data_IF_799260196174
#
_entry.id   IF_799260196174
#
_cell.length_a   1.000
_cell.length_b   1.000
_cell.length_c   1.000
_cell.angle_alpha   90.00
_cell.angle_beta   90.00
_cell.angle_gamma   90.00
#
_symmetry.space_group_name_H-M   'P 1'
#
loop_
_entity.id
_entity.type
_entity.pdbx_description
1 polymer ?
#
# COMPACT_ATOMS: atom_id res chain seq x y z
N UNK A 1 25.65 -16.62 41.99
CA UNK A 1 24.91 -18.02 41.65
C UNK A 1 24.10 -18.10 40.51
N UNK A 2 24.77 -18.60 39.28
CA UNK A 2 24.19 -18.54 38.23
C UNK A 2 23.20 -19.42 37.89
N UNK A 3 22.04 -19.57 37.34
CA UNK A 3 20.90 -19.71 37.44
C UNK A 3 21.21 -21.12 36.07
N UNK A 4 20.64 -22.30 36.21
CA UNK A 4 21.04 -23.02 34.45
C UNK A 4 20.08 -22.54 33.29
N UNK A 5 21.06 -22.92 31.93
CA UNK A 5 19.83 -22.80 30.67
C UNK A 5 18.89 -23.63 30.56
N UNK A 6 17.76 -23.20 31.04
CA UNK A 6 16.53 -23.46 30.46
C UNK A 6 16.74 -24.42 29.17
N UNK A 7 16.14 -26.13 29.16
CA UNK A 7 16.50 -27.02 27.87
C UNK A 7 15.34 -26.54 26.93
N UNK A 8 15.81 -26.10 25.91
CA UNK A 8 15.18 -26.32 25.05
C UNK A 8 13.88 -27.09 24.63
N UNK A 9 12.71 -26.97 24.95
CA UNK A 9 11.73 -27.89 24.73
C UNK A 9 11.61 -28.29 23.51
N UNK A 10 11.74 -29.49 22.98
CA UNK A 10 12.05 -30.04 21.77
C UNK A 10 9.90 -30.01 20.87
N UNK A 11 9.94 -28.70 20.10
CA UNK A 11 8.69 -28.54 19.26
C UNK A 11 8.11 -30.02 18.91
N UNK A 12 6.90 -30.69 19.37
CA UNK A 12 6.40 -31.84 19.02
C UNK A 12 5.74 -31.05 17.42
N UNK A 13 6.30 -31.85 16.68
CA UNK A 13 6.17 -31.62 15.01
C UNK A 13 4.35 -31.83 15.28
N UNK A 14 3.89 -30.26 14.51
CA UNK A 14 2.35 -30.54 14.28
C UNK A 14 2.10 -31.72 13.42
N UNK A 15 0.87 -32.15 13.64
CA UNK A 15 0.29 -33.09 12.74
C UNK A 15 0.15 -31.97 11.03
N UNK A 16 0.69 -33.18 9.92
CA UNK A 16 0.53 -32.28 8.83
C UNK A 16 -0.52 -32.28 7.63
N UNK A 17 -1.39 -31.47 7.61
CA UNK A 17 -2.99 -31.80 7.21
C UNK A 17 -2.91 -31.10 5.26
N UNK A 18 -3.70 -31.63 4.82
CA UNK A 18 -4.25 -31.67 3.86
C UNK A 18 -4.86 -30.52 3.20
N UNK A 19 -4.97 -29.55 2.54
CA UNK A 19 -5.49 -28.54 2.50
C UNK A 19 -6.57 -29.18 1.13
N UNK A 20 -7.58 -28.20 0.91
CA UNK A 20 -8.54 -28.27 0.30
C UNK A 20 -8.03 -28.39 -1.26
N UNK A 21 -7.20 -27.41 -1.39
CA UNK A 21 -6.51 -27.70 -2.64
C UNK A 21 -5.49 -28.95 -3.10
N UNK A 22 -6.24 -29.98 -3.42
CA UNK A 22 -5.80 -31.09 -3.92
C UNK A 22 -6.72 -32.04 -4.99
N UNK A 23 -5.70 -31.82 -5.72
CA UNK A 23 -6.15 -32.52 -7.76
C UNK A 23 -5.79 -33.96 -7.08
N UNK A 24 -6.53 -34.96 -7.29
CA UNK A 24 -6.67 -36.31 -7.80
C UNK A 24 -5.51 -36.75 -8.87
N UNK A 25 -5.73 -35.74 -9.82
CA UNK A 25 -4.34 -35.88 -10.92
C UNK A 25 -2.83 -35.20 -10.74
N UNK A 26 -3.17 -34.50 -9.50
CA UNK A 26 -1.64 -33.35 -9.30
C UNK A 26 -0.34 -34.56 -9.51
N UNK A 27 0.75 -34.09 -9.65
CA UNK A 27 1.96 -34.15 -10.16
C UNK A 27 3.00 -34.04 -9.31
N UNK A 28 2.68 -33.23 -8.27
CA UNK A 28 3.42 -32.43 -6.83
C UNK A 28 2.87 -32.03 -5.61
N UNK A 29 2.96 -32.69 -4.81
CA UNK A 29 2.70 -31.74 -3.58
C UNK A 29 3.67 -30.85 -2.91
N UNK A 30 3.26 -29.66 -2.65
CA UNK A 30 4.00 -28.80 -1.94
C UNK A 30 3.00 -28.68 -0.71
N UNK A 31 4.51 -28.46 0.16
CA UNK A 31 4.54 -28.38 1.70
C UNK A 31 4.47 -26.83 1.82
N UNK A 32 3.61 -26.33 2.75
CA UNK A 32 4.30 -25.11 3.53
C UNK A 32 4.02 -25.28 4.72
N UNK A 33 4.65 -24.72 5.94
CA UNK A 33 4.78 -25.75 7.00
C UNK A 33 3.72 -26.13 7.35
N UNK A 34 2.74 -26.62 8.26
CA UNK A 34 1.81 -28.01 8.23
C UNK A 34 1.10 -28.20 7.57
N UNK A 35 1.13 -27.74 6.26
CA UNK A 35 -0.28 -27.75 4.81
C UNK A 35 0.40 -28.25 3.66
N UNK A 36 0.00 -29.19 2.94
CA UNK A 36 0.32 -29.98 1.60
C UNK A 36 -0.72 -29.68 0.88
N UNK A 37 -0.36 -29.32 -0.17
CA UNK A 37 -1.47 -29.03 -1.28
C UNK A 37 -0.84 -29.75 -2.72
N UNK A 38 -1.49 -31.09 -3.27
CA UNK A 38 -1.40 -31.76 -4.42
C UNK A 38 -2.18 -30.74 -5.63
N UNK A 39 -0.99 -30.94 -6.50
CA UNK A 39 -1.07 -29.99 -7.85
C UNK A 39 -0.23 -30.47 -8.89
N UNK A 40 -0.52 -29.63 -10.05
CA UNK A 40 -0.13 -29.63 -11.48
C UNK A 40 1.79 -29.20 -11.43
N UNK A 41 2.75 -29.44 -11.64
CA UNK A 41 4.18 -29.30 -12.01
C UNK A 41 3.44 -28.08 -13.53
N UNK A 42 2.63 -28.70 -14.65
CA UNK A 42 2.34 -28.16 -15.83
C UNK A 42 1.84 -26.58 -15.34
N UNK A 43 1.06 -26.46 -14.56
CA UNK A 43 0.06 -25.26 -13.93
C UNK A 43 1.60 -24.13 -13.21
N UNK A 44 2.40 -24.84 -12.89
CA UNK A 44 3.39 -24.00 -11.69
C UNK A 44 4.37 -23.51 -13.07
N UNK A 45 5.11 -24.44 -13.74
CA UNK A 45 5.54 -24.28 -14.52
C UNK A 45 5.26 -22.92 -15.68
N UNK A 46 3.63 -23.10 -16.43
CA UNK A 46 3.46 -22.30 -16.91
C UNK A 46 3.39 -20.57 -16.46
N UNK A 47 3.18 -20.54 -15.14
CA UNK A 47 3.29 -19.53 -14.78
C UNK A 47 4.48 -19.05 -13.65
N UNK A 48 6.09 -19.54 -13.87
CA UNK A 48 6.43 -19.11 -13.04
C UNK A 48 8.19 -20.06 -13.31
N UNK A 49 9.15 -19.44 -13.65
CA UNK A 49 10.09 -19.85 -14.21
C UNK A 49 11.05 -20.63 -13.34
N UNK A 50 11.06 -20.47 -12.11
CA UNK A 50 11.76 -21.00 -10.91
C UNK A 50 10.91 -22.56 -10.97
N UNK A 51 9.67 -22.49 -10.82
CA UNK A 51 9.33 -24.05 -10.89
C UNK A 51 9.48 -24.50 -12.12
N UNK A 52 9.63 -23.97 -12.94
CA UNK A 52 9.76 -24.90 -14.75
C UNK A 52 11.03 -25.52 -14.29
N UNK A 53 12.58 -24.94 -13.69
CA UNK A 53 14.02 -25.10 -13.88
C UNK A 53 13.72 -26.30 -12.75
N UNK A 54 13.00 -25.96 -11.84
CA UNK A 54 12.82 -26.85 -10.22
C UNK A 54 12.25 -28.49 -10.91
N UNK A 55 11.74 -28.25 -11.82
CA UNK A 55 11.13 -29.35 -12.74
C UNK A 55 12.63 -30.14 -12.97
N UNK A 56 12.88 -29.31 -14.09
CA UNK A 56 13.85 -29.81 -14.97
C UNK A 56 14.91 -30.47 -14.01
N UNK A 57 15.14 -30.51 -12.73
CA UNK A 57 16.51 -31.10 -12.20
C UNK A 57 16.32 -32.44 -11.81
N UNK A 58 17.65 -32.86 -12.11
CA UNK A 58 17.93 -34.24 -12.10
C UNK A 58 17.51 -34.78 -10.60
N UNK A 59 16.30 -35.53 -10.55
CA UNK A 59 15.89 -36.34 -8.72
C UNK A 59 16.96 -37.05 -8.55
N UNK A 60 17.58 -36.72 -7.45
CA UNK A 60 18.66 -37.43 -6.67
C UNK A 60 17.97 -39.40 -6.51
N UNK A 61 18.90 -39.99 -6.57
CA UNK A 61 19.33 -41.49 -6.66
C UNK A 61 18.39 -41.89 -5.27
N UNK A 62 18.57 -41.15 -4.50
CA UNK A 62 18.28 -41.62 -2.83
C UNK A 62 16.78 -40.47 -2.36
N UNK A 63 15.94 -41.23 -3.40
CA UNK A 63 14.55 -40.68 -3.23
C UNK A 63 14.31 -39.66 -2.48
N UNK A 64 13.89 -38.91 -3.09
CA UNK A 64 13.12 -37.50 -2.70
C UNK A 64 12.07 -37.95 -1.95
N UNK A 65 11.59 -37.36 -1.00
CA UNK A 65 10.28 -37.42 0.39
C UNK A 65 8.99 -37.94 -1.21
N UNK A 66 8.50 -38.67 -1.03
CA UNK A 66 7.34 -38.82 -2.00
C UNK A 66 6.69 -38.63 -1.34
N UNK A 67 4.98 -38.07 -1.35
CA UNK A 67 3.67 -37.86 -0.89
C UNK A 67 2.66 -38.56 -1.54
N UNK A 68 1.73 -39.35 -1.49
CA UNK A 68 0.90 -40.31 -2.19
C UNK A 68 1.33 -40.44 -4.33
N UNK A 69 2.32 -40.60 -3.58
CA UNK A 69 3.25 -41.14 -5.15
C UNK A 69 4.29 -39.51 -5.93
N UNK A 70 3.98 -38.71 -5.52
CA UNK A 70 4.11 -37.34 -6.24
C UNK A 70 5.41 -37.11 -5.07
N UNK A 71 6.06 -36.40 -5.97
CA UNK A 71 7.84 -35.44 -5.27
C UNK A 71 7.13 -34.81 -4.64
N UNK A 72 7.29 -34.44 -2.99
CA UNK A 72 7.59 -33.41 -2.47
C UNK A 72 8.18 -32.48 -1.99
N UNK A 73 7.93 -31.31 -2.57
CA UNK A 73 8.47 -29.73 -2.08
C UNK A 73 8.12 -29.03 -1.12
N UNK A 74 8.98 -28.91 -0.50
CA UNK A 74 9.12 -28.14 0.80
C UNK A 74 9.58 -26.47 0.83
N UNK A 75 8.27 -25.69 0.99
CA UNK A 75 8.43 -24.57 0.71
C UNK A 75 8.92 -23.93 2.34
N UNK A 76 9.55 -22.68 2.20
CA UNK A 76 9.86 -21.79 3.47
C UNK A 76 8.65 -21.07 3.53
N UNK A 77 7.16 -21.01 3.10
CA UNK A 77 6.23 -19.69 3.26
C UNK A 77 5.30 -19.78 3.37
N UNK A 78 4.45 -19.55 4.64
CA UNK A 78 3.61 -19.88 4.69
C UNK A 78 2.51 -20.29 4.18
N UNK A 79 1.70 -21.20 4.87
CA UNK A 79 -0.24 -21.77 4.24
C UNK A 79 -0.73 -21.07 3.63
N UNK A 80 -0.93 -19.74 4.19
CA UNK A 80 -2.10 -18.85 3.79
C UNK A 80 -1.30 -18.21 2.35
N UNK A 81 0.02 -17.58 2.55
CA UNK A 81 0.36 -17.00 1.55
C UNK A 81 0.71 -18.06 0.26
N UNK A 82 0.93 -19.42 0.09
CA UNK A 82 1.11 -20.44 -1.05
C UNK A 82 -0.21 -20.54 -1.49
N UNK A 83 -1.54 -20.82 -0.29
CA UNK A 83 -3.10 -20.94 -0.49
C UNK A 83 -3.67 -20.33 -1.70
N UNK A 84 -3.29 -18.59 -1.09
CA UNK A 84 -3.71 -17.65 -2.50
C UNK A 84 -3.40 -17.63 -3.44
N UNK A 85 -1.83 -17.92 -3.64
CA UNK A 85 -1.26 -18.18 -4.86
C UNK A 85 -1.99 -19.08 -5.72
N UNK A 86 -1.99 -20.48 -5.39
CA UNK A 86 -2.98 -21.50 -6.06
C UNK A 86 -3.90 -21.46 -6.19
N UNK A 87 -4.85 -20.56 -5.36
CA UNK A 87 -6.24 -20.48 -5.56
C UNK A 87 -5.91 -19.13 -6.78
N UNK A 88 -5.25 -18.57 -6.88
CA UNK A 88 -5.39 -17.38 -8.19
C UNK A 88 -4.94 -18.66 -9.62
N UNK A 89 -3.73 -19.21 -9.29
CA UNK A 89 -3.70 -20.06 -10.86
C UNK A 89 -4.43 -21.11 -11.25
N UNK A 90 -5.35 -21.54 -10.47
CA UNK A 90 -6.53 -22.85 -10.66
C UNK A 90 -8.04 -21.86 -10.93
N UNK A 91 -7.86 -20.89 -10.49
CA UNK A 91 -9.24 -19.45 -10.94
C UNK A 91 -8.59 -18.26 -11.19
N UNK A 92 -8.41 -18.11 -12.70
CA UNK A 92 -8.44 -16.77 -13.11
C UNK A 92 -9.63 -15.47 -13.12
N UNK A 93 -10.85 -16.12 -12.63
CA UNK A 93 -12.04 -15.30 -12.38
C UNK A 93 -11.52 -14.03 -11.15
N UNK A 94 -10.86 -14.53 -10.26
CA UNK A 94 -9.66 -13.45 -9.12
C UNK A 94 -9.54 -12.67 -10.16
N UNK A 95 -8.99 -12.70 -11.19
CA UNK A 95 -8.24 -11.08 -11.75
C UNK A 95 -9.84 -10.73 -12.29
N UNK A 96 -10.32 -10.80 -12.60
CA UNK A 96 -11.49 -9.93 -13.46
C UNK A 96 -12.30 -9.35 -12.15
N UNK A 97 -12.12 -9.45 -10.89
CA UNK A 97 -13.13 -8.77 -10.01
C UNK A 97 -12.50 -7.50 -9.91
N UNK A 98 -12.90 -6.24 -9.43
CA UNK A 98 -12.86 -4.85 -9.02
C UNK A 98 -12.15 -4.61 -8.50
N UNK A 99 -12.10 -5.20 -6.92
CA UNK A 99 -11.17 -5.46 -6.69
C UNK A 99 -10.84 -6.79 -5.66
N UNK A 100 -9.90 -7.02 -5.40
CA UNK A 100 -9.58 -8.04 -4.67
C UNK A 100 -9.11 -8.09 -2.94
N UNK A 101 -9.31 -9.39 -2.48
CA UNK A 101 -8.78 -9.06 -0.65
C UNK A 101 -7.08 -9.00 -0.71
N UNK A 102 -7.01 -7.70 -0.09
CA UNK A 102 -5.09 -8.02 0.33
C UNK A 102 -4.82 -9.05 0.27
N UNK A 103 -4.68 -10.09 1.50
CA UNK A 103 -4.21 -10.80 1.25
C UNK A 103 -3.81 -11.58 0.03
N UNK A 104 -4.37 -11.89 -0.75
CA UNK A 104 -4.03 -12.06 -2.17
C UNK A 104 -3.02 -11.32 -2.54
N UNK A 105 -3.20 -9.60 -2.42
CA UNK A 105 -1.82 -8.67 -3.13
C UNK A 105 -0.53 -9.38 -2.41
N UNK A 106 -0.75 -9.73 -1.15
CA UNK A 106 0.39 -9.36 -0.44
C UNK A 106 0.83 -11.06 -0.56
N UNK A 107 0.05 -11.80 -0.97
CA UNK A 107 0.74 -13.14 -1.02
C UNK A 107 1.68 -13.07 -2.35
N UNK A 108 0.68 -12.34 -3.42
CA UNK A 108 1.73 -12.25 -4.85
C UNK A 108 2.49 -11.58 -5.10
N UNK A 109 3.28 -10.55 -4.09
CA UNK A 109 4.16 -8.87 -3.56
C UNK A 109 5.39 -10.52 -3.24
N UNK A 110 5.02 -10.83 -2.30
CA UNK A 110 6.03 -11.93 -1.42
C UNK A 110 6.44 -13.03 -2.93
N UNK A 111 5.19 -14.02 -2.77
CA UNK A 111 5.94 -15.52 -3.67
C UNK A 111 5.95 -14.75 -4.99
N UNK A 112 5.58 -13.87 -5.52
CA UNK A 112 5.45 -14.15 -7.17
C UNK A 112 6.95 -13.43 -7.40
N UNK A 113 7.56 -12.62 -6.34
CA UNK A 113 9.27 -12.50 -6.65
C UNK A 113 10.01 -13.42 -6.17
N UNK A 114 9.45 -13.90 -5.05
CA UNK A 114 10.42 -15.21 -4.34
C UNK A 114 10.81 -16.36 -5.34
N UNK A 115 9.37 -16.78 -6.13
CA UNK A 115 9.13 -17.73 -7.42
C UNK A 115 8.92 -17.48 -8.41
N UNK A 116 9.35 -16.22 -8.93
CA UNK A 116 9.27 -15.99 -9.97
C UNK A 116 8.15 -15.54 -11.10
N UNK A 117 6.86 -15.94 -9.97
CA UNK A 117 5.55 -15.68 -10.83
C UNK A 117 5.47 -14.18 -11.18
N UNK A 118 5.73 -13.84 -12.38
CA UNK A 118 5.86 -12.21 -12.34
C UNK A 118 4.33 -11.62 -13.27
N UNK A 119 3.56 -12.46 -13.69
CA UNK A 119 2.10 -12.25 -14.05
C UNK A 119 1.45 -11.58 -12.72
N UNK A 120 1.51 -12.29 -11.75
CA UNK A 120 1.03 -12.29 -10.31
C UNK A 120 1.83 -10.81 -9.27
N UNK A 121 2.93 -10.97 -9.38
CA UNK A 121 3.45 -9.97 -8.86
C UNK A 121 3.32 -8.18 -9.86
N UNK A 122 3.19 -8.58 -10.77
CA UNK A 122 2.74 -7.20 -12.03
C UNK A 122 1.63 -6.70 -11.43
N UNK A 123 -0.17 -7.90 -11.48
CA UNK A 123 -1.33 -7.21 -11.22
C UNK A 123 -1.18 -6.72 -9.47
N UNK A 124 -0.75 -7.08 -8.42
CA UNK A 124 -0.45 -6.76 -7.41
C UNK A 124 0.03 -5.53 -7.19
N UNK A 125 1.37 -5.34 -7.99
CA UNK A 125 1.88 -3.57 -8.48
C UNK A 125 1.24 -3.05 -8.55
N UNK A 126 0.26 -3.36 -9.41
CA UNK A 126 -0.68 -2.77 -10.39
C UNK A 126 -1.73 -1.86 -9.67
N UNK A 127 -2.45 -3.14 -8.60
CA UNK A 127 -3.39 -2.26 -8.08
C UNK A 127 -2.83 -1.94 -6.63
N UNK A 128 -1.38 -1.67 -6.57
CA UNK A 128 -0.97 -1.38 -5.23
C UNK A 128 -0.91 0.20 -5.61
N UNK A 129 0.03 0.23 -7.11
CA UNK A 129 0.12 1.70 -7.48
C UNK A 129 -1.21 2.85 -7.48
N UNK A 130 -2.47 1.64 -8.07
CA UNK A 130 -3.81 2.51 -7.96
C UNK A 130 -3.96 3.00 -6.37
N UNK A 131 -3.86 2.00 -5.30
CA UNK A 131 -4.16 2.55 -4.23
C UNK A 131 -3.10 3.54 -3.54
N UNK A 132 -1.66 3.92 -4.28
CA UNK A 132 -0.54 4.70 -3.65
C UNK A 132 0.25 5.24 -5.11
N UNK A 133 -0.50 6.53 -5.53
CA UNK A 133 0.16 7.24 -6.83
C UNK A 133 1.30 7.38 -6.39
N UNK A 134 1.85 7.78 -7.57
CA UNK A 134 3.16 8.37 -8.05
C UNK A 134 3.57 9.51 -8.35
N UNK A 135 2.10 10.13 -8.77
CA UNK A 135 2.10 11.11 -9.58
C UNK A 135 0.58 12.34 -9.24
N UNK A 136 0.87 13.76 -8.90
CA UNK A 136 0.04 13.91 -8.44
C UNK A 136 -1.26 14.07 -9.37
N UNK A 137 -1.42 13.77 -10.72
CA UNK A 137 -2.73 13.89 -11.61
C UNK A 137 -3.32 12.58 -11.23
N UNK A 138 -2.67 11.05 -10.84
CA UNK A 138 -3.19 9.94 -10.40
C UNK A 138 -3.91 10.28 -9.34
N UNK A 139 -3.45 11.01 -8.40
CA UNK A 139 -3.63 11.41 -6.70
C UNK A 139 -5.05 11.78 -7.13
N UNK A 140 -5.38 12.59 -7.76
CA UNK A 140 -6.02 13.60 -8.10
C UNK A 140 -7.54 13.15 -8.73
N UNK A 141 -7.43 12.52 -9.77
CA UNK A 141 -8.30 11.49 -10.07
C UNK A 141 -8.64 10.56 -9.11
N UNK A 142 -7.89 9.90 -8.71
CA UNK A 142 -8.29 8.93 -7.28
C UNK A 142 -9.36 9.76 -6.44
N UNK A 143 -8.91 10.83 -5.72
CA UNK A 143 -9.86 11.56 -5.18
C UNK A 143 -11.01 12.12 -5.61
N UNK A 144 -11.00 12.73 -7.01
CA UNK A 144 -12.54 13.16 -7.47
C UNK A 144 -13.13 11.72 -7.59
N UNK A 145 -12.52 10.60 -7.98
CA UNK A 145 -13.54 9.54 -7.76
C UNK A 145 -14.23 9.30 -6.24
N UNK A 146 -13.62 9.32 -5.51
CA UNK A 146 -14.40 9.09 -3.74
C UNK A 146 -15.02 10.11 -3.75
N UNK A 147 -14.95 11.53 -4.75
CA UNK A 147 -16.24 12.67 -4.67
C UNK A 147 -17.48 12.34 -4.96
N UNK A 148 -17.43 11.66 -6.83
CA UNK A 148 -18.47 11.44 -7.34
C UNK A 148 -18.88 9.65 -6.76
N UNK A 149 -20.25 9.31 -7.21
CA UNK A 149 -20.66 8.25 -7.38
C UNK A 149 -20.08 7.21 -8.36
N UNK A 150 -18.81 7.33 -8.45
CA UNK A 150 -18.43 6.64 -9.46
C UNK A 150 -18.54 5.21 -9.21
N UNK A 151 -18.22 4.26 -9.59
CA UNK A 151 -18.26 2.68 -9.08
C UNK A 151 -16.77 2.42 -8.66
N UNK A 152 -15.07 3.05 -9.64
CA UNK A 152 -14.24 2.66 -9.61
C UNK A 152 -13.06 3.46 -8.18
N UNK A 153 -13.68 3.34 -7.01
CA UNK A 153 -12.84 4.02 -5.97
C UNK A 153 -11.81 3.14 -5.29
N UNK A 154 -11.81 1.90 -5.76
CA UNK A 154 -10.88 1.15 -5.22
C UNK A 154 -10.49 -0.20 -5.76
N UNK A 155 -8.72 -0.89 -6.13
CA UNK A 155 -8.84 -1.63 -6.16
C UNK A 155 -8.58 -2.86 -5.39
N UNK A 156 -8.71 -2.67 -3.85
CA UNK A 156 -8.59 -4.04 -3.25
C UNK A 156 -9.47 -3.74 -2.14
N UNK A 157 -10.02 -4.87 -1.59
CA UNK A 157 -11.18 -4.92 -0.95
C UNK A 157 -10.60 -3.64 0.75
N UNK A 158 -11.50 -2.90 1.14
CA UNK A 158 -11.15 -1.89 1.96
C UNK A 158 -11.45 -2.73 3.54
N UNK A 159 -10.68 -2.55 4.24
CA UNK A 159 -10.63 -2.56 5.66
C UNK A 159 -9.62 -1.75 6.98
N UNK A 160 -10.44 -1.56 8.03
CA UNK A 160 -10.00 -0.33 8.53
C UNK A 160 -8.28 -0.21 9.09
N UNK A 161 -7.69 -1.22 8.76
CA UNK A 161 -6.34 -1.22 8.68
C UNK A 161 -5.54 -1.39 7.66
N UNK A 162 -6.18 -1.38 6.16
CA UNK A 162 -5.28 -1.51 4.66
C UNK A 162 -4.61 -0.68 4.53
N UNK A 163 -4.24 0.38 5.12
CA UNK A 163 -3.26 1.15 4.86
C UNK A 163 -1.81 0.90 5.76
N UNK A 164 -1.85 0.24 6.88
CA UNK A 164 -0.89 0.18 7.70
C UNK A 164 -0.56 -1.15 6.96
N UNK A 165 -1.05 -2.12 6.60
CA UNK A 165 -0.94 -3.47 6.04
C UNK A 165 0.12 -3.19 4.38
N UNK A 166 -0.40 -2.55 4.19
CA UNK A 166 0.03 -2.05 2.58
C UNK A 166 1.30 -1.81 2.88
N UNK A 167 1.48 -0.21 4.06
CA UNK A 167 2.84 0.68 3.89
C UNK A 167 4.07 -0.78 4.42
N UNK A 168 3.64 -1.46 5.45
CA UNK A 168 4.43 -2.88 5.69
C UNK A 168 4.92 -3.66 4.59
N UNK A 169 4.06 -3.67 4.08
CA UNK A 169 4.21 -4.73 2.61
C UNK A 169 5.52 -3.75 1.25
N UNK A 170 4.76 -2.96 1.37
CA UNK A 170 5.63 -1.87 0.78
C UNK A 170 7.22 -1.65 0.87
N UNK A 171 7.23 -1.71 2.43
CA UNK A 171 8.94 -0.90 2.77
C UNK A 171 9.70 -2.54 2.96
N UNK A 172 8.87 -3.60 3.38
CA UNK A 172 9.29 -4.83 3.10
C UNK A 172 9.45 -5.51 2.28
N UNK A 173 8.87 -5.19 0.72
CA UNK A 173 9.09 -5.97 -0.85
C UNK A 173 10.15 -5.03 -1.51
N UNK A 174 10.26 -3.89 -1.09
CA UNK A 174 11.03 -2.46 -1.68
C UNK A 174 10.21 -2.12 -2.59
N UNK A 175 9.27 -1.73 -2.49
CA UNK A 175 7.98 -0.92 -3.58
C UNK A 175 8.27 0.17 -3.18
N UNK A 176 9.71 0.99 -3.16
CA UNK A 176 9.84 2.31 -2.86
C UNK A 176 9.15 3.69 -3.33
N UNK A 177 8.81 3.58 -4.73
CA UNK A 177 8.15 4.72 -5.41
C UNK A 177 6.27 4.87 -4.74
N UNK A 178 6.20 4.02 -4.00
CA UNK A 178 4.41 4.01 -3.58
C UNK A 178 4.36 4.75 -2.22
N UNK A 179 5.70 4.55 -1.19
CA UNK A 179 5.87 4.69 -0.38
C UNK A 179 5.80 6.53 0.24
N UNK A 180 5.88 7.36 -0.39
CA UNK A 180 5.72 8.53 -0.17
C UNK A 180 3.94 8.79 -0.32
N UNK A 181 2.94 8.19 -0.65
CA UNK A 181 1.65 8.38 -1.18
C UNK A 181 1.19 7.51 0.29
N UNK A 182 2.11 6.49 0.41
CA UNK A 182 1.37 5.57 1.86
C UNK A 182 1.67 6.59 2.67
N UNK A 183 2.48 7.12 3.29
CA UNK A 183 2.94 7.24 4.36
C UNK A 183 1.80 8.60 4.47
N UNK A 184 1.56 9.63 3.11
CA UNK A 184 0.21 10.62 2.98
C UNK A 184 -0.32 10.20 3.52
N UNK A 185 -1.21 8.90 2.99
CA UNK A 185 -2.35 8.48 2.86
C UNK A 185 -2.69 8.72 5.16
N UNK A 186 -1.87 7.84 5.57
CA UNK A 186 -1.53 7.88 6.32
C UNK A 186 -1.42 9.07 7.74
N UNK A 187 -0.90 9.82 7.20
CA UNK A 187 -0.17 10.99 7.98
C UNK A 187 -1.81 12.24 7.79
N UNK A 188 -2.74 11.79 7.44
CA UNK A 188 -3.99 12.28 7.05
C UNK A 188 -4.87 12.09 7.90
N UNK A 189 -4.48 10.89 9.19
CA UNK A 189 -5.70 10.10 9.83
C UNK A 189 -5.55 11.14 11.60
N UNK A 190 -6.25 10.77 12.25
CA UNK A 190 -6.63 11.90 13.69
C UNK A 190 -5.16 10.51 14.50
N UNK A 191 -4.75 11.41 15.84
CA UNK A 191 -3.96 11.07 17.00
C UNK A 191 -4.45 10.23 17.07
N UNK A 192 -6.00 10.04 17.52
CA UNK A 192 -6.92 8.64 18.15
C UNK A 192 -6.41 7.53 16.91
N UNK A 193 -6.62 7.49 16.18
CA UNK A 193 -6.80 6.53 14.79
C UNK A 193 -4.90 6.50 14.25
N UNK A 194 -4.18 6.74 14.81
CA UNK A 194 -2.51 6.56 14.90
C UNK A 194 -1.92 5.40 15.29
N UNK A 195 -2.98 6.02 16.80
CA UNK A 195 -2.25 5.45 18.12
C UNK A 195 -3.89 3.98 18.70
N UNK A 196 -4.63 4.53 17.83
CA UNK A 196 -5.53 3.09 18.06
C UNK A 196 -5.56 1.67 17.38
N UNK A 197 -6.02 0.65 18.34
CA UNK A 197 -5.90 -0.61 17.64
C UNK A 197 -6.94 -0.80 16.05
N UNK A 198 -6.31 -1.43 15.51
CA UNK A 198 -6.73 -1.50 13.58
C UNK A 198 -7.08 -3.18 13.76
N UNK A 199 -7.77 -4.08 13.20
CA UNK A 199 -7.97 -5.05 13.28
C UNK A 199 -8.26 -5.38 11.99
N UNK A 200 -7.54 -6.91 11.00
CA UNK A 200 -7.48 -7.27 9.45
C UNK A 200 -9.37 -8.15 9.68
N UNK A 201 -9.68 -8.65 9.01
CA UNK A 201 -11.07 -9.35 9.12
C UNK A 201 -11.20 -10.33 9.45
N UNK A 202 -9.83 -11.31 9.88
CA UNK A 202 -9.44 -12.19 10.55
C UNK A 202 -9.48 -11.69 12.21
N UNK A 203 -9.43 -11.09 12.38
CA UNK A 203 -9.00 -10.31 13.70
C UNK A 203 -7.87 -9.77 14.49
N UNK A 204 -6.89 -10.20 13.28
CA UNK A 204 -5.87 -10.06 13.72
C UNK A 204 -5.13 -8.33 13.66
N UNK A 205 -4.38 -8.13 14.53
CA UNK A 205 -3.91 -6.54 14.58
C UNK A 205 -3.15 -5.85 13.24
N UNK A 206 -3.17 -4.93 13.03
CA UNK A 206 -2.96 -4.10 12.09
C UNK A 206 -1.55 -3.37 12.51
N UNK A 207 -0.72 -3.27 13.14
CA UNK A 207 0.49 -3.15 13.67
C UNK A 207 1.18 -2.56 12.47
N UNK A 208 1.77 -1.12 13.28
CA UNK A 208 2.87 -0.75 12.56
C UNK A 208 4.07 -0.42 13.23
N UNK A 209 5.39 -0.60 12.20
CA UNK A 209 6.35 -0.52 13.25
C UNK A 209 6.61 0.33 13.84
N UNK A 210 7.25 0.58 14.95
CA UNK A 210 8.18 1.57 15.08
C UNK A 210 8.92 2.61 14.90
N UNK A 211 9.36 2.51 13.63
CA UNK A 211 10.24 3.23 12.53
C UNK A 211 9.16 3.95 11.84
N UNK A 212 8.00 2.84 11.40
CA UNK A 212 6.99 3.47 10.20
C UNK A 212 6.19 4.52 10.99
N UNK A 213 6.12 4.10 12.66
CA UNK A 213 5.14 5.54 13.36
C UNK A 213 5.83 6.71 13.51
N UNK A 214 7.57 6.48 13.61
CA UNK A 214 8.32 7.40 13.97
C UNK A 214 8.26 8.46 12.13
N UNK A 215 8.23 7.67 11.29
CA UNK A 215 8.49 8.36 9.72
C UNK A 215 7.41 9.63 9.55
N UNK A 216 6.13 8.79 9.80
CA UNK A 216 4.45 9.31 9.91
C UNK A 216 4.49 10.58 10.32
N UNK A 217 5.27 10.36 11.90
CA UNK A 217 4.75 11.10 13.02
C UNK A 217 5.63 12.21 12.60
N UNK A 218 7.09 12.13 12.10
CA UNK A 218 7.93 13.40 12.08
C UNK A 218 7.17 14.13 10.59
N UNK A 219 6.82 13.21 9.65
CA UNK A 219 6.62 13.75 8.28
C UNK A 219 5.31 14.47 8.36
N UNK A 220 4.54 13.86 9.01
CA UNK A 220 2.93 15.14 9.22
C UNK A 220 3.10 16.08 9.91
N UNK A 221 4.29 16.27 10.74
CA UNK A 221 4.74 17.47 11.35
C UNK A 221 5.14 18.59 10.37
N UNK A 222 6.01 17.96 9.68
CA UNK A 222 6.56 18.70 8.29
C UNK A 222 5.79 18.85 7.15
N UNK A 223 4.40 18.06 6.80
CA UNK A 223 3.59 18.64 6.26
C UNK A 223 2.83 19.83 6.54
N UNK A 224 2.67 19.65 7.46
CA UNK A 224 1.80 20.74 8.66
C UNK A 224 2.76 21.90 8.64
N UNK A 225 3.70 21.95 8.86
CA UNK A 225 4.26 23.46 8.22
C UNK A 225 4.94 23.55 7.32
N UNK A 226 4.60 22.71 6.16
CA UNK A 226 5.15 23.19 5.04
C UNK A 226 4.42 23.91 4.20
N UNK A 227 2.62 23.18 4.64
CA UNK A 227 1.67 23.60 3.78
C UNK A 227 1.54 24.98 3.65
N UNK A 228 1.85 25.99 4.92
CA UNK A 228 1.92 27.22 5.34
C UNK A 228 2.93 27.89 4.66
N UNK A 229 3.61 27.62 4.07
CA UNK A 229 5.36 28.26 3.60
C UNK A 229 4.46 28.74 2.27
N UNK A 230 5.65 30.43 2.14
CA UNK A 230 5.15 30.85 0.76
C UNK A 230 5.29 29.92 -0.36
N UNK A 231 4.28 29.79 -1.49
CA UNK A 231 4.29 28.98 -2.64
C UNK A 231 4.14 28.05 -2.49
N UNK A 232 3.80 27.52 -1.42
CA UNK A 232 2.96 26.01 -1.40
C UNK A 232 1.74 26.26 -1.11
N UNK A 233 1.00 24.94 -0.67
CA UNK A 233 -0.62 25.05 -1.23
C UNK A 233 -1.32 26.09 -0.15
N UNK A 234 -1.37 26.53 0.84
CA UNK A 234 -1.60 27.50 2.08
C UNK A 234 -0.97 28.65 2.33
N UNK A 235 0.32 28.85 1.31
CA UNK A 235 1.33 30.03 1.95
C UNK A 235 0.26 31.23 1.40
N UNK A 236 -0.42 31.31 0.22
CA UNK A 236 -1.19 32.91 0.21
C UNK A 236 -2.06 32.79 0.91
N UNK A 237 -2.69 32.58 1.40
CA UNK A 237 -3.37 32.53 3.18
C UNK A 237 -3.25 33.71 3.99
N UNK A 238 -1.60 33.67 4.48
CA UNK A 238 -0.84 34.59 5.06
C UNK A 238 0.73 35.28 4.41
N UNK A 239 0.66 36.52 4.76
CA UNK A 239 -0.52 37.40 4.18
C UNK A 239 -1.29 37.46 3.24
N UNK A 240 -2.51 37.50 3.42
CA UNK A 240 -3.62 37.51 2.30
C UNK A 240 -3.48 38.52 1.33
N UNK A 241 -3.82 38.68 0.47
CA UNK A 241 -3.48 39.95 -0.44
C UNK A 241 -4.69 39.59 -1.75
N UNK A 242 -5.54 41.11 -1.90
CA UNK A 242 -6.77 40.92 -3.21
C UNK A 242 -5.99 40.48 -4.47
N UNK A 243 -6.57 40.21 -5.19
CA UNK A 243 -6.49 40.18 -6.51
C UNK A 243 -7.02 41.71 -7.30
N UNK A 244 -5.94 42.06 -8.21
CA UNK A 244 -5.76 43.64 -8.75
C UNK A 244 -7.72 44.00 -8.92
N UNK A 245 -8.66 42.80 -9.53
CA UNK A 245 -10.02 43.18 -9.86
C UNK A 245 -10.79 42.52 -8.74
N UNK A 246 -10.54 42.55 -7.87
CA UNK A 246 -11.41 42.04 -6.34
C UNK A 246 -12.50 43.16 -6.30
N UNK A 247 -13.73 42.65 -6.29
CA UNK A 247 -15.23 43.22 -6.32
C UNK A 247 -15.52 43.96 -4.86
N UNK A 248 -15.28 43.08 -3.45
CA UNK A 248 -15.57 43.16 -2.12
C UNK A 248 -14.31 42.65 -1.57
N UNK A 249 -13.34 43.78 -1.38
CA UNK A 249 -11.51 42.98 -0.08
C UNK A 249 -12.38 42.45 1.21
N UNK A 250 -13.47 43.63 1.72
CA UNK A 250 -14.03 43.17 2.62
C UNK A 250 -14.62 41.43 3.36
N UNK A 251 -15.41 41.12 2.17
CA UNK A 251 -15.85 39.62 2.28
C UNK A 251 -15.42 38.52 2.06
N UNK A 252 -14.32 39.04 1.08
CA UNK A 252 -12.81 37.95 0.47
C UNK A 252 -11.98 37.79 1.65
N UNK A 253 -11.83 39.00 2.33
CA UNK A 253 -10.96 38.70 3.47
C UNK A 253 -11.62 38.15 4.38
N UNK A 254 -13.02 38.42 4.84
CA UNK A 254 -13.55 37.70 5.95
C UNK A 254 -13.54 36.13 5.57
N UNK A 255 -14.03 35.77 4.62
CA UNK A 255 -14.02 34.46 4.08
C UNK A 255 -12.65 33.66 4.37
N UNK A 256 -11.61 34.26 3.38
CA UNK A 256 -9.96 33.54 3.74
C UNK A 256 -9.92 33.67 5.42
N UNK A 257 -10.46 34.84 6.08
CA UNK A 257 -10.11 34.24 7.76
C UNK A 257 -11.01 32.65 8.14
N UNK A 258 -12.19 33.15 7.70
CA UNK A 258 -13.08 31.96 8.33
C UNK A 258 -12.33 30.65 7.61
N UNK A 259 -11.91 30.56 6.72
CA UNK A 259 -11.41 29.51 6.33
C UNK A 259 -10.37 28.69 7.46
N UNK A 260 -9.17 30.15 6.96
CA UNK A 260 -8.10 29.75 8.16
C UNK A 260 -7.92 29.77 9.70
N UNK A 261 -9.38 29.75 9.63
CA UNK A 261 -9.88 29.33 11.41
C UNK A 261 -10.15 28.33 11.45
N UNK A 262 -10.79 28.13 10.46
CA UNK A 262 -11.54 26.37 10.71
C UNK A 262 -10.30 24.91 10.20
N UNK A 263 -9.25 25.58 9.61
CA UNK A 263 -8.11 24.90 9.42
C UNK A 263 -7.13 25.11 10.61
N UNK A 264 -6.84 25.81 11.05
CA UNK A 264 -6.30 25.78 12.72
C UNK A 264 -6.54 25.35 13.98
N UNK A 265 -7.74 25.32 13.66
CA UNK A 265 -8.38 24.35 14.72
C UNK A 265 -9.07 22.82 14.68
N UNK A 266 -8.56 22.29 13.36
CA UNK A 266 -7.99 21.00 12.97
C UNK A 266 -7.08 21.29 12.38
N UNK A 267 -6.17 20.40 13.02
CA UNK A 267 -4.46 20.10 12.77
C UNK A 267 -4.51 19.32 11.48
N UNK A 268 -5.00 19.60 10.15
CA UNK A 268 -5.45 18.71 9.44
C UNK A 268 -4.05 18.84 8.07
N UNK A 269 -3.74 17.71 7.45
CA UNK A 269 -2.82 17.98 6.43
C UNK A 269 -3.48 18.00 5.30
N UNK A 270 -3.90 19.12 4.77
CA UNK A 270 -4.25 19.75 3.65
C UNK A 270 -3.39 20.53 2.57
N UNK A 271 -2.45 19.78 2.76
CA UNK A 271 -1.25 19.98 1.90
C UNK A 271 -1.73 19.70 0.58
N UNK A 272 -3.01 18.96 -0.20
CA UNK A 272 -2.94 19.08 -1.62
C UNK A 272 -5.02 19.35 -1.54
N UNK A 273 -5.15 20.32 -0.58
CA UNK A 273 -6.50 20.78 -0.74
C UNK A 273 -6.76 21.49 -2.08
N UNK A 274 -8.13 21.47 -2.65
CA UNK A 274 -9.08 21.58 -3.84
C UNK A 274 -9.87 23.04 -3.19
N UNK A 275 -9.70 23.76 -4.63
CA UNK A 275 -10.03 25.13 -4.11
C UNK A 275 -11.70 25.12 -3.94
N UNK A 276 -12.64 24.09 -4.51
CA UNK A 276 -14.01 23.81 -4.58
C UNK A 276 -14.80 24.09 -3.39
N UNK A 277 -13.60 24.06 -2.13
CA UNK A 277 -14.48 23.98 -0.92
C UNK A 277 -14.38 25.90 -0.49
N UNK A 278 -14.00 26.71 -1.56
CA UNK A 278 -13.97 27.82 -0.72
C UNK A 278 -14.43 28.63 -2.39
N UNK A 279 -14.60 28.20 -3.10
CA UNK A 279 -15.11 28.98 -4.88
C UNK A 279 -16.14 29.46 -4.96
N UNK A 280 -17.01 29.47 -4.18
CA UNK A 280 -18.50 30.20 -3.91
C UNK A 280 -18.49 31.04 -2.47
N UNK A 281 -17.16 31.57 -1.82
CA UNK A 281 -17.11 32.49 -1.06
C UNK A 281 -15.85 33.51 -1.60
N UNK A 282 -15.43 33.73 -2.38
CA UNK A 282 -14.56 34.98 -3.31
C UNK A 282 -15.32 35.35 -4.30
N UNK A 283 -14.80 36.75 -4.81
CA UNK A 283 -15.41 36.84 -5.90
C UNK A 283 -14.39 36.42 -7.31
N UNK A 284 -14.71 35.87 -8.22
CA UNK A 284 -13.92 35.37 -8.94
C UNK A 284 -12.72 35.71 -9.51
N UNK A 285 -12.40 37.24 -9.57
CA UNK A 285 -10.70 37.36 -9.43
C UNK A 285 -10.17 37.11 -8.47
N UNK A 286 -10.40 37.27 -7.09
CA UNK A 286 -9.59 36.40 -6.23
C UNK A 286 -9.95 34.69 -5.82
N UNK A 287 -11.10 33.98 -6.55
CA UNK A 287 -10.79 32.72 -6.99
C UNK A 287 -9.75 32.39 -7.60
N UNK A 288 -9.64 32.91 -9.10
CA UNK A 288 -8.75 32.65 -9.83
C UNK A 288 -6.78 33.05 -8.92
N UNK A 289 -7.16 33.81 -8.45
CA UNK A 289 -5.48 33.69 -7.89
C UNK A 289 -5.09 32.73 -6.95
N UNK A 290 -6.41 32.96 -6.22
CA UNK A 290 -6.03 31.33 -4.88
C UNK A 290 -6.35 30.19 -5.44
N UNK A 291 -7.29 29.58 -6.70
CA UNK A 291 -6.91 28.57 -7.54
C UNK A 291 -5.66 28.32 -8.17
N UNK A 292 -5.00 29.37 -8.57
CA UNK A 292 -2.99 29.56 -9.78
C UNK A 292 -2.83 29.16 -8.38
N UNK A 293 -2.51 29.93 -7.14
CA UNK A 293 -1.76 29.32 -5.87
C UNK A 293 -1.96 28.30 -5.37
N UNK A 294 -2.68 27.80 -5.13
CA UNK A 294 -2.56 26.69 -5.07
C UNK A 294 -2.43 25.20 -6.24
N UNK A 295 -2.91 25.54 -7.20
CA UNK A 295 -2.28 24.43 -8.14
C UNK A 295 -0.74 24.01 -8.49
N UNK A 296 0.07 25.84 -7.98
CA UNK A 296 1.04 25.70 -7.93
C UNK A 296 1.92 25.16 -6.72
N UNK A 297 1.23 25.65 -5.81
CA UNK A 297 1.34 24.93 -4.32
C UNK A 297 1.48 23.12 -3.99
N UNK A 298 0.18 22.87 -4.67
CA UNK A 298 0.36 21.70 -4.58
C UNK A 298 1.05 20.77 -5.22
N UNK A 299 2.07 21.08 -6.39
CA UNK A 299 2.55 20.58 -7.19
C UNK A 299 4.05 20.28 -6.85
N UNK A 300 4.20 21.63 -6.02
CA UNK A 300 5.67 21.92 -5.10
C UNK A 300 5.56 20.85 -4.13
N UNK A 301 4.10 21.07 -3.27
CA UNK A 301 4.29 20.09 -2.36
C UNK A 301 4.15 18.64 -2.57
N UNK A 302 4.44 18.24 -3.36
CA UNK A 302 4.10 16.31 -4.62
C UNK A 302 5.24 16.40 -5.00
N UNK A 303 5.92 17.16 -5.68
CA UNK A 303 7.50 17.12 -6.02
C UNK A 303 8.38 16.87 -4.66
N UNK A 304 8.17 16.93 -3.58
CA UNK A 304 8.70 17.24 -2.35
C UNK A 304 8.46 16.17 -1.19
N UNK A 305 7.45 15.53 -1.71
CA UNK A 305 6.34 14.67 -0.48
C UNK A 305 7.44 13.41 -0.38
N UNK A 306 8.28 13.05 -0.89
CA UNK A 306 9.54 11.92 -0.52
C UNK A 306 10.22 12.36 0.83
N UNK A 307 10.39 13.36 0.45
CA UNK A 307 11.48 14.56 1.34
C UNK A 307 10.97 14.56 3.11
N UNK A 308 9.69 14.45 3.03
CA UNK A 308 8.34 15.09 4.38
C UNK A 308 9.01 13.19 4.62
N UNK A 309 8.99 12.42 4.50
CA UNK A 309 9.22 11.61 4.94
C UNK A 309 10.50 10.58 5.20
N UNK A 310 11.87 11.25 5.19
CA UNK A 310 13.15 11.23 4.92
C UNK A 310 13.65 9.75 3.64
N UNK A 311 12.60 10.06 2.83
CA UNK A 311 13.11 9.63 1.08
C UNK A 311 13.06 9.88 0.49
N UNK A 312 14.62 9.46 -0.92
CA UNK A 312 14.55 9.77 -1.73
C UNK A 312 14.12 10.57 -2.78
N UNK A 313 14.22 11.47 -3.53
CA UNK A 313 13.64 12.02 -4.76
C UNK A 313 13.05 11.22 -5.57
N UNK A 314 11.41 11.55 -6.11
CA UNK A 314 11.12 10.84 -6.98
C UNK A 314 12.12 10.13 -7.97
N UNK A 315 12.71 10.34 -8.40
CA UNK A 315 13.87 9.76 -9.46
C UNK A 315 14.48 8.68 -8.66
N UNK A 316 14.86 8.54 -7.58
CA UNK A 316 15.67 7.72 -7.28
C UNK A 316 15.02 6.68 -6.70
N UNK A 317 13.93 7.10 -6.46
CA UNK A 317 12.81 5.52 -5.82
C UNK A 317 13.17 4.94 -6.64
N UNK A 318 13.34 3.33 -6.05
CA UNK A 318 12.97 2.19 -7.17
C UNK A 318 12.03 1.51 -6.63
N UNK A 319 11.27 0.73 -7.21
CA UNK A 319 10.85 -0.49 -7.15
C UNK A 319 11.26 -1.68 -7.59
N UNK A 320 12.20 -2.58 -6.82
CA UNK A 320 13.11 -3.08 -6.76
C UNK A 320 13.72 -4.39 -8.04
N UNK A 321 12.45 -3.97 -9.26
CA UNK A 321 12.69 -4.59 -10.60
C UNK A 321 13.88 -3.30 -11.63
N UNK A 322 13.91 -1.93 -11.12
CA UNK A 322 14.31 -1.17 -11.75
C UNK A 322 16.42 -1.27 -11.36
N UNK A 323 16.71 -2.34 -11.65
CA UNK A 323 18.16 -2.73 -12.08
C UNK A 323 18.37 -2.73 -13.15
#
# INVERSE_FOLDING_TARGET
>A
MSLPPAKRQRIEDAPIMRSEIWYSDGSVVLQAETSQFRVHWSVLAQHSSFFLDLQALPQPESGQPTMDGCPLVELQDTAADVEHLLKALYDPALFHQKAIPFPYIASFVRLGRKYDFKVLFDIAVERLAFESPTTLKEYDTLFDAFKGTSSETTKIVPYGGIYRDMLTLLRENGLQKMLPCAYLRLSKQTMRSIFGERFRPDGTLCALSPIDHRVRGVGRERLLEAQWKTGNTLGWIIPWKPAEGCEDRYQCRKHIKAFCNTLLLKPTVCAFFQLNQLQDSLCDACAELAETAITTGRAKMWENLPSFFDLHPWSELKNSNEM
#
